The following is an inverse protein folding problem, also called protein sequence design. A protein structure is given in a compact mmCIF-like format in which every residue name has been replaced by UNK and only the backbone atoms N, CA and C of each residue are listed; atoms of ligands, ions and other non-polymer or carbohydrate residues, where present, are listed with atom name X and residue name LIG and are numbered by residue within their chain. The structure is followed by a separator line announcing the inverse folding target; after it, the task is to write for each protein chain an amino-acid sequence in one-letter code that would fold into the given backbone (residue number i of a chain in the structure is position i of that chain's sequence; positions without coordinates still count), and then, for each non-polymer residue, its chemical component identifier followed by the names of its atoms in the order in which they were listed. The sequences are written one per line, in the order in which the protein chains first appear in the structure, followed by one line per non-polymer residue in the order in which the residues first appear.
data_IF_053606707857
#
_entry.id   IF_053606707857
#
_cell.length_a   1.000
_cell.length_b   1.000
_cell.length_c   1.000
_cell.angle_alpha   90.00
_cell.angle_beta   90.00
_cell.angle_gamma   90.00
#
_symmetry.space_group_name_H-M   'P 1'
#
loop_
_entity.id
_entity.type
_entity.pdbx_description
1 polymer ?
#
# COMPACT_ATOMS: atom_id res chain seq x y z
N UNK A 1 9.22 11.61 -2.71
CA UNK A 1 9.37 10.69 -1.21
C UNK A 1 7.91 9.74 -1.24
N UNK A 2 6.97 9.95 -0.75
CA UNK A 2 5.30 9.27 -0.90
C UNK A 2 5.37 8.49 -1.95
N UNK A 3 5.39 9.44 -3.15
CA UNK A 3 4.92 8.97 -4.46
C UNK A 3 6.11 7.20 -4.59
N UNK A 4 6.95 6.71 -3.89
CA UNK A 4 7.87 5.52 -3.97
C UNK A 4 6.71 4.61 -2.96
N UNK A 5 6.55 5.02 -1.73
CA UNK A 5 6.03 4.18 -1.31
C UNK A 5 4.14 4.01 -1.44
N UNK A 6 3.80 4.83 -1.81
CA UNK A 6 2.72 4.18 -2.81
C UNK A 6 2.86 3.43 -3.87
N UNK A 7 4.08 3.52 -5.13
CA UNK A 7 4.12 2.41 -5.97
C UNK A 7 4.68 1.38 -5.35
N UNK A 8 5.29 0.94 -4.10
CA UNK A 8 5.43 -0.01 -3.69
C UNK A 8 4.23 -0.88 -2.71
N UNK A 9 3.23 -0.23 -2.32
CA UNK A 9 2.28 -0.91 -2.00
C UNK A 9 1.47 -1.77 -3.24
N UNK A 10 1.99 -0.33 -3.72
CA UNK A 10 0.38 -0.99 -5.36
C UNK A 10 1.15 -2.39 -6.01
N UNK A 11 2.79 -2.31 -6.16
CA UNK A 11 3.54 -3.71 -6.34
C UNK A 11 3.64 -4.54 -5.88
N UNK A 12 3.31 -4.86 -4.01
CA UNK A 12 2.97 -5.55 -2.90
C UNK A 12 1.50 -5.78 -3.74
N UNK A 13 0.35 -5.39 -3.72
CA UNK A 13 -0.91 -5.79 -4.28
C UNK A 13 -0.77 -6.51 -5.52
N UNK A 14 -0.14 -5.76 -6.60
CA UNK A 14 -0.32 -6.92 -7.56
C UNK A 14 0.94 -8.30 -7.47
N UNK A 15 1.31 -8.38 -6.29
CA UNK A 15 2.34 -9.70 -6.29
C UNK A 15 1.62 -10.31 -5.57
N UNK A 16 0.49 -9.92 -4.53
CA UNK A 16 -0.14 -10.63 -3.98
C UNK A 16 -1.63 -11.15 -4.46
N UNK A 17 -1.77 -10.35 -5.73
CA UNK A 17 -3.04 -10.83 -6.61
C UNK A 17 -2.40 -11.87 -7.53
N UNK A 18 -0.94 -11.89 -7.55
CA UNK A 18 -0.56 -13.17 -8.61
C UNK A 18 0.02 -14.07 -7.97
N UNK A 19 -0.18 -14.15 -6.96
CA UNK A 19 0.85 -15.30 -5.92
C UNK A 19 -0.83 -15.72 -5.75
N UNK A 20 -1.60 -15.18 -5.22
CA UNK A 20 -3.15 -15.73 -4.72
C UNK A 20 -3.66 -16.88 -6.23
N UNK A 21 -3.74 -15.91 -7.33
CA UNK A 21 -4.46 -16.34 -8.93
C UNK A 21 -3.76 -17.44 -9.54
N UNK A 22 -2.39 -16.98 -9.67
CA UNK A 22 -1.16 -17.56 -10.46
C UNK A 22 -1.05 -18.84 -10.31
N UNK A 23 -0.66 -19.11 -8.51
CA UNK A 23 0.23 -19.50 -7.60
C UNK A 23 -0.56 -20.77 -6.64
N UNK A 24 -1.82 -20.15 -6.42
CA UNK A 24 -2.99 -21.04 -5.79
C UNK A 24 -2.17 -20.53 -4.03
N UNK A 25 -0.94 -19.45 -3.64
CA UNK A 25 -0.49 -19.60 -2.69
C UNK A 25 -0.89 -18.21 -1.66
N UNK A 26 -0.70 -17.92 -0.77
CA UNK A 26 -1.04 -16.75 0.30
C UNK A 26 0.34 -16.65 1.20
N UNK A 27 0.46 -15.25 1.30
CA UNK A 27 1.18 -15.38 2.30
C UNK A 27 -0.15 -14.30 3.46
N UNK A 28 -0.04 -15.58 4.76
CA UNK A 28 -0.90 -15.13 5.85
C UNK A 28 -0.38 -13.49 6.36
N UNK A 29 -1.42 -12.86 6.94
CA UNK A 29 -1.05 -11.60 6.93
C UNK A 29 -0.82 -10.32 6.06
N UNK A 30 -0.18 -10.71 5.13
CA UNK A 30 0.55 -9.78 4.12
C UNK A 30 -0.71 -8.64 3.45
N UNK A 31 -2.45 -9.52 3.35
CA UNK A 31 -3.33 -8.34 3.35
C UNK A 31 -3.42 -7.23 4.12
N UNK A 32 -3.37 -7.60 5.24
CA UNK A 32 -3.40 -6.65 6.21
C UNK A 32 -2.52 -5.78 6.59
N UNK A 33 -0.94 -6.08 6.78
CA UNK A 33 0.05 -5.36 6.41
C UNK A 33 -0.15 -4.31 5.24
N UNK A 34 -0.50 -4.95 3.91
CA UNK A 34 -0.59 -4.05 3.15
C UNK A 34 -1.72 -2.77 3.25
N UNK A 35 -2.85 -3.39 3.64
CA UNK A 35 -3.67 -2.44 4.26
C UNK A 35 -3.56 -1.19 5.31
N UNK A 36 -2.75 -1.78 6.57
CA UNK A 36 -2.03 -0.72 7.57
C UNK A 36 -1.18 0.36 6.84
N UNK A 37 -0.12 -0.31 5.38
CA UNK A 37 0.51 0.24 5.14
C UNK A 37 -0.16 1.58 4.43
N UNK A 38 -0.74 0.89 3.40
CA UNK A 38 -2.00 2.12 2.70
C UNK A 38 -2.56 2.97 3.64
N UNK A 39 -3.26 3.24 4.50
CA UNK A 39 -3.84 3.61 5.80
C UNK A 39 -2.99 5.07 5.99
N UNK A 40 -1.73 4.06 6.82
CA UNK A 40 -0.74 5.02 6.83
C UNK A 40 -0.05 6.56 5.82
N UNK A 41 0.36 5.83 4.93
CA UNK A 41 0.63 6.66 4.19
C UNK A 41 -0.50 7.76 3.20
N UNK A 42 -1.27 6.92 3.12
CA UNK A 42 -2.15 7.82 2.44
C UNK A 42 -2.68 9.42 3.90
N UNK A 43 -2.82 8.88 4.97
CA UNK A 43 -3.08 9.90 6.24
C UNK A 43 -1.99 10.56 6.06
N UNK A 44 -0.95 10.19 5.78
CA UNK A 44 0.44 11.19 5.77
C UNK A 44 -0.06 12.11 4.47
N UNK A 45 -0.15 11.76 3.55
CA UNK A 45 -0.23 12.04 2.12
C UNK A 45 -1.36 13.30 2.08
N UNK A 46 -3.18 12.99 2.95
CA UNK A 46 -3.43 13.96 3.39
C UNK A 46 -3.20 14.97 4.41
N UNK A 47 -2.41 14.46 5.36
CA UNK A 47 -1.83 15.81 5.72
C UNK A 47 -1.08 16.54 5.73
N UNK A 48 -0.16 16.64 4.80
CA UNK A 48 0.64 17.35 3.89
C UNK A 48 -0.04 18.16 2.70
N UNK A 49 -0.60 17.36 2.29
CA UNK A 49 -2.03 18.14 1.44
C UNK A 49 -2.73 19.30 2.05
N UNK A 50 -3.38 19.23 3.28
CA UNK A 50 -3.66 20.40 3.97
C UNK A 50 -2.43 21.37 4.55
N UNK A 51 -1.84 20.76 5.19
CA UNK A 51 -0.57 21.81 5.59
C UNK A 51 0.38 23.16 4.29
N UNK A 52 -0.22 22.73 2.44
CA UNK A 52 -0.11 23.28 1.61
C UNK A 52 -0.41 23.93 1.24
N UNK A 53 -2.16 24.30 1.79
CA UNK A 53 -2.65 25.29 1.59
C UNK A 53 -3.45 26.16 2.59
N UNK A 54 -2.07 26.36 3.18
CA UNK A 54 -2.49 27.24 4.51
C UNK A 54 -1.37 28.04 4.18
#
# INVERSE_FOLDING_TARGET
MIAVFLAAIFMLTLILVFLRYALNQSITGANEIVTILFIYITGIGSAISIGKDE
#
